data_IF_794353071932
#
_entry.id   IF_794353071932
#
_cell.length_a   1.000
_cell.length_b   1.000
_cell.length_c   1.000
_cell.angle_alpha   90.00
_cell.angle_beta   90.00
_cell.angle_gamma   90.00
#
_symmetry.space_group_name_H-M   'P 1'
#
loop_
_entity.id
_entity.type
_entity.pdbx_description
1 polymer ?
#
# COMPACT_ATOMS: atom_id res chain seq x y z
N UNK A 1 23.02 -0.45 -1.40
CA UNK A 1 22.61 0.88 -0.58
C UNK A 1 23.68 1.35 0.30
N UNK A 2 24.01 2.40 0.20
CA UNK A 2 24.83 3.27 1.37
C UNK A 2 23.96 2.97 2.46
N UNK A 3 24.81 2.55 3.60
CA UNK A 3 24.62 2.64 4.77
C UNK A 3 24.08 3.91 5.14
N UNK A 4 22.77 3.88 5.87
CA UNK A 4 22.84 5.38 6.59
C UNK A 4 23.34 5.16 8.31
N UNK A 5 23.99 6.17 8.62
CA UNK A 5 23.91 6.08 10.10
C UNK A 5 23.80 7.71 10.61
N UNK A 6 22.86 7.07 11.64
CA UNK A 6 22.48 8.90 12.05
C UNK A 6 23.39 8.96 13.42
N UNK A 7 24.24 8.35 13.43
CA UNK A 7 25.08 8.81 14.69
C UNK A 7 26.39 9.88 14.54
N UNK A 8 25.80 11.19 13.71
CA UNK A 8 26.98 12.45 13.59
C UNK A 8 26.00 13.74 13.62
N UNK A 9 26.30 14.54 13.97
CA UNK A 9 25.44 15.57 13.70
C UNK A 9 24.27 15.26 12.34
N UNK A 10 23.79 15.22 12.69
CA UNK A 10 22.21 14.53 11.43
C UNK A 10 22.65 15.83 10.17
N UNK A 11 22.79 15.54 9.40
CA UNK A 11 22.89 16.64 7.96
C UNK A 11 21.51 16.45 7.69
N UNK A 12 20.45 17.28 7.27
CA UNK A 12 19.25 17.87 6.66
C UNK A 12 18.99 16.90 5.18
N UNK A 13 17.95 16.72 4.86
CA UNK A 13 18.28 15.93 3.60
C UNK A 13 18.16 16.93 2.66
N UNK A 14 17.94 18.87 2.75
CA UNK A 14 18.27 19.18 1.95
C UNK A 14 20.29 20.49 1.60
N UNK A 15 20.41 19.48 2.77
CA UNK A 15 21.94 19.05 2.85
C UNK A 15 22.39 18.27 2.31
N UNK A 16 22.28 17.18 1.98
CA UNK A 16 22.36 15.95 1.07
C UNK A 16 22.31 16.59 -0.48
N UNK A 17 20.88 17.40 -0.31
CA UNK A 17 20.61 17.59 -1.99
C UNK A 17 21.70 19.19 -2.26
N UNK A 18 22.02 20.08 -1.20
CA UNK A 18 23.35 20.94 -1.60
C UNK A 18 24.11 21.11 -0.13
N UNK A 19 25.01 20.40 -0.33
CA UNK A 19 25.94 20.25 0.19
C UNK A 19 27.13 21.27 0.20
N UNK A 20 27.54 22.17 1.91
CA UNK A 20 28.17 23.53 1.07
C UNK A 20 29.14 23.44 2.41
N UNK A 21 29.25 21.89 2.50
CA UNK A 21 30.29 22.01 4.04
C UNK A 21 31.29 21.01 3.69
N UNK A 22 31.74 20.28 2.66
CA UNK A 22 33.15 19.56 1.39
C UNK A 22 32.98 18.70 2.37
N UNK A 23 31.98 18.10 3.08
CA UNK A 23 31.59 16.54 3.59
C UNK A 23 31.01 15.69 3.09
N UNK A 24 29.59 16.16 2.12
CA UNK A 24 28.69 15.52 1.74
C UNK A 24 28.37 15.93 0.06
N UNK A 25 29.54 16.27 -0.36
CA UNK A 25 29.19 17.27 -1.57
C UNK A 25 29.35 15.78 -3.05
N UNK A 26 29.64 14.93 -2.87
CA UNK A 26 29.61 13.57 -3.24
C UNK A 26 28.01 12.92 -3.53
N UNK A 27 26.92 13.23 -2.04
CA UNK A 27 25.91 12.95 -2.69
C UNK A 27 24.76 13.78 -3.09
N UNK A 28 25.30 15.01 -3.64
CA UNK A 28 24.55 16.23 -4.24
C UNK A 28 24.78 16.23 -5.90
N UNK A 29 25.91 15.67 -6.38
CA UNK A 29 26.97 15.35 -7.48
C UNK A 29 25.78 14.46 -8.09
N UNK A 30 24.78 15.00 -9.16
CA UNK A 30 24.54 14.53 -10.16
C UNK A 30 25.46 13.81 -11.84
N UNK A 31 25.92 12.72 -11.52
CA UNK A 31 27.02 12.62 -12.67
C UNK A 31 26.58 10.80 -13.19
N UNK A 32 25.80 10.52 -14.49
CA UNK A 32 25.13 9.76 -14.77
C UNK A 32 26.14 8.79 -15.18
N UNK A 33 27.56 9.31 -15.40
CA UNK A 33 28.82 8.23 -15.93
C UNK A 33 29.81 8.06 -15.00
N UNK A 34 29.58 7.62 -13.85
CA UNK A 34 30.69 7.62 -12.87
C UNK A 34 30.44 6.16 -12.36
N UNK A 35 28.97 5.06 -12.75
CA UNK A 35 28.81 4.44 -11.83
C UNK A 35 28.37 4.38 -10.63
N UNK A 36 28.07 5.13 -10.32
CA UNK A 36 27.68 5.65 -8.77
C UNK A 36 26.42 6.04 -8.41
N UNK A 37 25.59 5.28 -8.54
CA UNK A 37 24.42 6.15 -7.81
C UNK A 37 24.66 7.23 -6.69
N UNK A 38 24.13 8.17 -6.77
CA UNK A 38 24.29 9.89 -5.21
C UNK A 38 23.02 9.42 -4.66
N UNK A 39 22.91 10.04 -3.45
CA UNK A 39 21.67 10.23 -2.87
C UNK A 39 20.84 11.06 -3.94
N UNK A 40 21.07 12.62 -4.31
CA UNK A 40 20.42 13.27 -5.43
C UNK A 40 20.06 12.56 -6.74
N UNK A 41 20.92 11.27 -6.95
CA UNK A 41 20.02 10.39 -8.38
C UNK A 41 19.18 9.71 -8.01
N UNK A 42 18.87 9.76 -7.08
CA UNK A 42 18.25 8.32 -6.21
C UNK A 42 16.90 9.28 -5.45
N UNK A 43 17.16 10.32 -5.04
CA UNK A 43 16.02 11.22 -4.09
C UNK A 43 14.60 11.20 -5.33
N UNK A 44 13.92 10.85 -4.82
CA UNK A 44 12.73 11.09 -5.75
C UNK A 44 12.16 10.64 -6.58
N UNK A 45 13.42 10.12 -7.32
CA UNK A 45 13.60 9.65 -8.95
C UNK A 45 12.68 8.50 -8.96
N UNK A 46 12.28 8.00 -9.90
CA UNK A 46 12.02 6.53 -10.32
C UNK A 46 13.15 6.05 -10.96
N UNK A 47 13.47 4.95 -10.20
CA UNK A 47 14.36 3.91 -10.59
C UNK A 47 13.66 2.65 -11.35
N UNK A 48 14.53 2.19 -12.03
CA UNK A 48 13.99 0.93 -13.07
C UNK A 48 14.30 -0.11 -11.83
N UNK A 49 13.88 -0.81 -11.21
CA UNK A 49 14.30 -1.84 -10.66
C UNK A 49 14.09 -3.37 -11.27
N UNK A 50 12.97 -3.50 -12.23
CA UNK A 50 13.47 -4.70 -13.01
C UNK A 50 12.76 -4.12 -14.91
N UNK A 51 13.24 -5.02 -15.81
CA UNK A 51 12.68 -4.58 -17.11
C UNK A 51 12.58 -6.10 -17.67
N UNK A 52 11.30 -6.21 -18.32
CA UNK A 52 11.11 -7.82 -18.83
C UNK A 52 11.04 -7.76 -20.28
N UNK A 53 12.09 -8.06 -20.89
CA UNK A 53 12.32 -8.17 -22.17
C UNK A 53 11.25 -8.57 -23.09
N UNK A 54 10.75 -7.31 -24.25
CA UNK A 54 9.60 -7.85 -24.25
C UNK A 54 9.13 -8.66 -24.91
N UNK A 55 10.03 -9.65 -25.57
CA UNK A 55 9.65 -11.06 -26.47
C UNK A 55 9.35 -12.27 -25.07
N UNK A 56 9.66 -11.50 -24.03
CA UNK A 56 9.70 -12.89 -22.79
C UNK A 56 8.49 -12.42 -21.66
N UNK A 57 7.49 -11.14 -22.33
CA UNK A 57 6.46 -10.85 -21.60
C UNK A 57 5.05 -12.02 -21.69
N UNK A 58 4.36 -12.22 -21.20
CA UNK A 58 3.77 -13.10 -20.60
C UNK A 58 2.56 -12.51 -20.32
N UNK A 59 0.77 -13.01 -20.74
CA UNK A 59 -0.01 -12.60 -20.12
C UNK A 59 -0.33 -13.26 -18.87
N UNK A 60 -0.30 -12.44 -17.58
CA UNK A 60 0.02 -13.06 -15.93
C UNK A 60 0.31 -12.11 -14.95
N UNK A 61 -0.06 -13.26 -14.26
CA UNK A 61 0.75 -12.16 -12.61
C UNK A 61 2.37 -12.35 -12.73
N UNK A 62 2.87 -11.18 -12.17
CA UNK A 62 4.39 -11.82 -11.60
C UNK A 62 4.83 -10.96 -10.35
N UNK A 63 5.54 -11.96 -9.67
CA UNK A 63 5.87 -11.77 -8.31
C UNK A 63 7.20 -10.66 -7.98
N UNK A 64 6.85 -9.45 -7.06
CA UNK A 64 7.41 -8.58 -7.11
C UNK A 64 8.34 -8.85 -5.88
N UNK A 65 9.43 -9.23 -5.48
CA UNK A 65 9.61 -9.28 -4.13
C UNK A 65 10.74 -8.27 -3.71
N UNK A 66 10.31 -7.62 -2.34
CA UNK A 66 11.13 -6.64 -1.78
C UNK A 66 11.76 -6.97 -0.09
N UNK A 67 13.00 -6.95 -0.33
CA UNK A 67 13.80 -7.24 1.12
C UNK A 67 14.61 -6.52 1.41
N UNK A 68 14.45 -5.51 2.79
CA UNK A 68 15.40 -4.65 3.56
C UNK A 68 16.54 -5.29 3.93
N UNK A 69 16.68 -6.33 4.39
CA UNK A 69 17.39 -7.18 5.23
C UNK A 69 18.85 -8.14 4.11
N UNK A 70 18.59 -7.56 2.75
CA UNK A 70 19.84 -8.39 2.31
C UNK A 70 21.02 -7.79 1.52
N UNK A 71 22.18 -8.67 1.38
CA UNK A 71 23.45 -7.60 1.20
C UNK A 71 22.47 -7.57 -0.52
N UNK A 72 24.09 -6.31 -1.08
CA UNK A 72 24.19 -5.91 -2.78
C UNK A 72 24.62 -7.46 -3.26
N UNK A 73 25.37 -8.19 -2.54
CA UNK A 73 26.24 -9.19 -3.75
C UNK A 73 25.39 -10.74 -3.60
N UNK A 74 23.93 -10.33 -2.20
CA UNK A 74 22.78 -11.61 -2.15
C UNK A 74 21.57 -11.16 -2.04
N UNK A 75 20.77 -10.16 -3.22
CA UNK A 75 19.97 -9.52 -2.73
C UNK A 75 18.94 -10.21 -2.28
N UNK A 76 18.68 -11.82 -2.60
CA UNK A 76 17.37 -12.94 -2.56
C UNK A 76 17.59 -13.50 -0.86
N UNK A 77 18.89 -13.10 -0.33
CA UNK A 77 19.41 -14.05 0.58
C UNK A 77 19.11 -13.06 1.69
N UNK A 78 18.48 -13.55 2.81
CA UNK A 78 18.42 -12.82 4.41
C UNK A 78 20.23 -13.09 4.80
N UNK A 79 20.08 -11.54 5.08
CA UNK A 79 21.89 -11.28 5.87
C UNK A 79 21.29 -11.14 7.50
N UNK A 80 21.82 -11.44 8.25
CA UNK A 80 21.95 -11.15 9.99
C UNK A 80 22.89 -9.42 10.27
N UNK A 81 23.49 -9.62 9.06
CA UNK A 81 24.72 -8.04 8.94
C UNK A 81 24.20 -7.28 8.35
N UNK A 82 22.73 -7.10 8.39
CA UNK A 82 22.34 -6.06 7.78
C UNK A 82 21.78 -5.52 8.92
N UNK A 83 22.11 -4.55 9.35
CA UNK A 83 21.00 -4.20 10.83
C UNK A 83 20.59 -2.80 10.20
N UNK A 84 20.94 -1.87 9.10
CA UNK A 84 20.70 -0.83 9.12
C UNK A 84 19.35 -0.77 8.46
N UNK A 85 18.40 -1.19 9.24
CA UNK A 85 16.85 -0.81 9.10
C UNK A 85 16.25 0.30 8.42
N UNK A 86 16.59 0.79 7.56
CA UNK A 86 16.00 1.68 7.02
C UNK A 86 14.38 2.05 6.34
N UNK A 87 14.11 3.47 6.92
CA UNK A 87 12.40 3.39 6.26
C UNK A 87 12.33 2.79 4.94
N UNK A 88 12.13 1.84 5.11
CA UNK A 88 11.78 1.43 3.46
C UNK A 88 10.23 1.91 2.90
N UNK A 89 10.18 3.22 3.16
CA UNK A 89 8.83 3.98 1.92
C UNK A 89 9.18 3.63 0.50
N UNK A 90 8.82 3.37 -0.28
CA UNK A 90 8.71 3.20 -1.16
C UNK A 90 7.89 3.16 -1.91
N UNK A 91 6.78 4.15 -3.29
CA UNK A 91 6.19 4.22 -4.06
C UNK A 91 6.82 2.68 -5.65
N UNK A 92 5.94 1.69 -5.62
CA UNK A 92 5.93 1.22 -7.10
C UNK A 92 5.35 1.66 -7.97
N UNK A 93 6.13 1.59 -9.46
CA UNK A 93 5.18 1.95 -10.32
C UNK A 93 5.56 1.18 -11.11
N UNK A 94 4.47 0.80 -12.06
CA UNK A 94 4.84 -0.43 -13.41
C UNK A 94 4.30 0.35 -14.44
N UNK A 95 4.61 0.07 -15.78
CA UNK A 95 4.25 0.20 -16.66
C UNK A 95 5.24 -0.42 -17.90
N UNK A 96 4.74 -0.46 -19.42
CA UNK A 96 4.81 -1.35 -20.31
C UNK A 96 6.43 0.16 -20.82
N UNK A 97 7.25 -0.16 -21.01
CA UNK A 97 8.39 0.32 -21.83
C UNK A 97 8.42 0.80 -22.90
N UNK A 98 9.54 2.07 -23.49
CA UNK A 98 9.34 2.44 -25.08
C UNK A 98 9.19 1.57 -26.00
N UNK A 99 9.35 0.04 -25.78
CA UNK A 99 9.38 -0.67 -26.65
C UNK A 99 8.22 -2.26 -26.80
N UNK A 100 7.78 -2.14 -26.18
CA UNK A 100 6.67 -3.10 -26.03
C UNK A 100 5.50 -2.45 -26.61
N UNK A 101 5.02 -2.51 -27.91
CA UNK A 101 3.53 -2.06 -28.39
C UNK A 101 3.48 -0.59 -28.45
N UNK A 102 3.67 0.24 -29.66
CA UNK A 102 3.00 1.52 -29.76
C UNK A 102 1.18 1.02 -29.13
N UNK A 103 1.14 1.87 -28.01
CA UNK A 103 -0.55 1.63 -27.28
C UNK A 103 -0.50 0.06 -26.75
N UNK A 104 0.08 0.56 -25.66
CA UNK A 104 -0.47 -0.37 -24.14
C UNK A 104 -1.40 0.48 -23.13
N UNK A 105 -2.44 0.01 -23.02
CA UNK A 105 -3.52 0.90 -21.83
C UNK A 105 -2.58 0.30 -20.81
N UNK A 106 -2.34 1.42 -19.82
CA UNK A 106 -1.32 0.98 -18.38
C UNK A 106 -2.89 0.61 -17.56
N UNK A 107 -4.16 1.13 -18.06
CA UNK A 107 -4.98 0.49 -17.17
C UNK A 107 -5.36 -1.33 -17.10
N UNK A 108 -4.35 -2.21 -17.63
CA UNK A 108 -4.24 -2.91 -17.58
C UNK A 108 -3.37 -4.06 -16.69
N UNK A 109 -2.32 -2.87 -16.32
CA UNK A 109 -1.80 -3.58 -15.01
C UNK A 109 -2.52 -3.06 -13.60
N UNK A 110 -2.17 -3.92 -12.32
CA UNK A 110 -2.60 -3.75 -11.56
C UNK A 110 -1.36 -4.10 -10.54
N UNK A 111 -0.79 -3.02 -9.62
CA UNK A 111 0.00 -3.96 -8.49
C UNK A 111 -0.61 -4.08 -7.07
N UNK A 112 -0.67 -5.45 -6.77
CA UNK A 112 -1.30 -5.66 -5.56
C UNK A 112 -0.55 -6.49 -4.50
N UNK A 113 -0.76 -6.29 -3.33
CA UNK A 113 -0.35 -6.87 -2.53
C UNK A 113 -0.83 -8.65 -2.11
N UNK A 114 -0.04 -9.48 -1.84
CA UNK A 114 -0.26 -11.13 -1.93
C UNK A 114 -0.70 -11.19 -0.81
N UNK A 115 -0.82 -10.20 0.43
CA UNK A 115 -1.33 -10.77 1.49
C UNK A 115 -1.78 -9.52 2.52
N UNK A 116 -0.44 -8.58 2.61
CA UNK A 116 -0.68 -7.15 3.50
C UNK A 116 -0.09 -6.27 2.74
N UNK A 117 -0.59 -5.14 2.74
CA UNK A 117 0.09 -3.56 2.30
C UNK A 117 0.17 -2.82 3.08
N UNK A 118 1.43 -2.39 3.51
CA UNK A 118 1.37 -1.16 4.44
C UNK A 118 1.67 -0.25 3.58
N UNK A 119 0.18 1.10 3.83
CA UNK A 119 -0.10 2.60 3.04
C UNK A 119 0.30 3.37 4.47
N UNK A 120 1.17 4.49 3.88
CA UNK A 120 1.93 5.31 4.69
C UNK A 120 1.04 6.73 3.77
N UNK A 121 0.05 7.10 5.25
CA UNK A 121 -0.64 8.52 4.65
C UNK A 121 -0.31 9.80 5.52
N UNK A 122 -0.11 10.43 4.21
CA UNK A 122 1.09 11.71 4.75
C UNK A 122 0.28 12.98 4.21
N UNK A 123 -1.22 13.34 4.46
CA UNK A 123 -1.51 14.22 3.99
C UNK A 123 -2.25 15.22 5.48
N UNK A 124 -2.38 16.55 4.97
CA UNK A 124 -3.40 17.64 5.70
C UNK A 124 -4.69 17.34 5.59
N UNK A 125 -5.79 17.12 6.45
CA UNK A 125 -7.30 17.30 6.19
C UNK A 125 -7.54 16.74 4.62
N UNK A 126 -6.85 15.56 4.52
CA UNK A 126 -7.39 14.74 3.10
C UNK A 126 -8.15 13.74 3.63
N UNK A 127 -9.04 13.64 2.71
CA UNK A 127 -9.83 11.89 2.39
C UNK A 127 -8.88 11.13 1.42
N UNK A 128 -8.58 10.76 2.27
CA UNK A 128 -7.23 9.05 1.24
C UNK A 128 -8.81 7.88 1.26
N UNK A 129 -8.66 7.72 0.12
CA UNK A 129 -9.45 6.66 -0.63
C UNK A 129 -8.26 5.57 -1.22
N UNK A 130 -8.13 4.53 -0.68
CA UNK A 130 -7.35 3.58 -1.70
C UNK A 130 -7.97 2.11 -2.45
N UNK A 131 -7.47 1.31 -2.92
CA UNK A 131 -7.92 0.28 -3.30
C UNK A 131 -7.87 -1.12 -2.41
N UNK A 132 -8.94 -1.21 -1.74
CA UNK A 132 -8.24 -2.58 -1.24
C UNK A 132 -8.50 -3.61 -1.51
N UNK A 133 -9.90 -4.38 -1.87
CA UNK A 133 -9.77 -5.65 -3.31
C UNK A 133 -10.39 -5.66 -3.93
N UNK A 134 -10.06 -6.63 -4.75
CA UNK A 134 -10.21 -6.96 -6.36
C UNK A 134 -11.86 -7.84 -5.80
N UNK A 135 -13.08 -7.76 -5.65
CA UNK A 135 -14.09 -8.79 -5.47
C UNK A 135 -14.61 -8.92 -6.20
N UNK A 136 -14.91 -10.67 -6.98
CA UNK A 136 -15.49 -10.98 -8.19
C UNK A 136 -17.02 -11.05 -7.65
N UNK A 137 -17.87 -11.28 -8.85
CA UNK A 137 -19.41 -11.33 -8.68
C UNK A 137 -19.60 -12.56 -8.28
N UNK A 138 -18.48 -13.77 -8.16
CA UNK A 138 -18.68 -15.01 -7.77
C UNK A 138 -18.67 -15.28 -6.10
N UNK A 139 -17.84 -13.97 -5.75
CA UNK A 139 -18.18 -13.92 -4.63
C UNK A 139 -19.71 -13.20 -3.62
N UNK A 140 -20.39 -12.96 -4.63
CA UNK A 140 -21.84 -12.42 -4.44
C UNK A 140 -22.14 -13.62 -3.00
N UNK A 141 -22.88 -12.80 -2.24
CA UNK A 141 -23.53 -13.50 -1.05
C UNK A 141 -22.93 -14.22 -0.06
N UNK A 142 -21.42 -13.77 -0.10
CA UNK A 142 -20.15 -14.35 0.99
C UNK A 142 -19.85 -13.19 1.87
N UNK A 143 -19.27 -13.35 2.79
CA UNK A 143 -18.59 -12.02 3.58
C UNK A 143 -17.06 -11.41 3.62
N UNK A 144 -16.96 -10.65 2.65
CA UNK A 144 -15.30 -10.61 2.90
C UNK A 144 -15.11 -9.75 3.89
N UNK A 145 -14.13 -10.10 4.86
CA UNK A 145 -13.50 -9.62 5.70
C UNK A 145 -12.05 -9.27 5.32
N UNK A 146 -11.87 -7.53 6.16
CA UNK A 146 -10.56 -6.86 6.09
C UNK A 146 -10.35 -6.76 7.55
N UNK A 147 -8.72 -6.74 7.47
CA UNK A 147 -8.36 -6.63 8.74
C UNK A 147 -7.09 -5.25 8.07
N UNK A 148 -7.10 -4.13 9.56
CA UNK A 148 -6.55 -2.82 9.49
C UNK A 148 -6.08 -2.73 10.52
N UNK A 149 -4.39 -2.81 10.45
CA UNK A 149 -3.94 -2.52 11.40
C UNK A 149 -3.34 -1.40 11.68
N UNK A 150 -3.39 -0.65 12.99
CA UNK A 150 -2.93 0.69 13.21
C UNK A 150 -3.83 1.65 12.23
N UNK A 151 -4.78 2.10 12.23
CA UNK A 151 -5.53 3.02 11.40
C UNK A 151 -6.04 4.42 11.81
N UNK A 152 -5.51 4.45 13.33
CA UNK A 152 -5.84 5.59 13.87
C UNK A 152 -4.29 6.10 14.88
N UNK A 153 -3.50 5.97 14.16
CA UNK A 153 -2.00 7.35 14.77
C UNK A 153 -2.63 8.56 13.83
N UNK A 154 -3.59 9.19 14.96
CA UNK A 154 -3.98 10.32 14.13
C UNK A 154 -4.43 10.89 15.22
N UNK A 155 -4.25 12.48 16.05
CA UNK A 155 -4.51 13.15 17.07
C UNK A 155 -5.51 13.77 17.33
N UNK A 156 -6.37 13.84 15.74
CA UNK A 156 -7.69 14.09 15.68
C UNK A 156 -8.63 12.53 14.99
N UNK A 157 -10.33 12.98 15.58
CA UNK A 157 -11.03 11.64 15.08
C UNK A 157 -11.54 11.68 13.83
N UNK A 158 -11.21 10.81 13.42
CA UNK A 158 -11.52 10.53 11.63
C UNK A 158 -13.03 9.41 11.32
N UNK A 159 -12.89 9.31 10.56
CA UNK A 159 -14.14 8.24 9.69
C UNK A 159 -13.61 7.54 8.64
N UNK A 160 -13.60 6.26 9.00
CA UNK A 160 -13.11 4.99 8.29
C UNK A 160 -14.56 4.58 7.25
N UNK A 161 -14.90 4.41 5.74
CA UNK A 161 -15.89 3.87 5.26
C UNK A 161 -15.43 3.00 4.46
N UNK A 162 -15.75 1.68 4.25
CA UNK A 162 -16.06 0.54 3.00
C UNK A 162 -17.08 1.18 1.75
N UNK A 163 -16.26 1.15 0.67
CA UNK A 163 -17.01 1.89 -0.46
C UNK A 163 -16.95 0.76 -1.47
N UNK A 164 -18.18 0.50 -2.06
CA UNK A 164 -17.97 -0.33 -3.17
C UNK A 164 -17.22 -0.14 -4.52
N UNK A 165 -17.56 -0.72 -5.33
CA UNK A 165 -16.71 -0.71 -7.18
C UNK A 165 -17.97 0.50 -7.47
N UNK A 166 -17.39 1.60 -7.99
CA UNK A 166 -18.24 2.21 -8.43
C UNK A 166 -19.40 2.08 -9.68
N UNK A 167 -19.12 0.53 -10.04
CA UNK A 167 -19.92 0.47 -11.24
C UNK A 167 -20.99 -0.42 -10.54
N UNK A 168 -20.75 -0.63 -9.12
CA UNK A 168 -22.25 -1.35 -8.32
C UNK A 168 -22.68 -0.68 -7.54
N UNK A 169 -24.36 -0.04 -8.41
CA UNK A 169 -24.88 0.83 -7.99
C UNK A 169 -25.97 0.94 -6.80
N UNK A 170 -25.04 0.15 -5.42
CA UNK A 170 -25.90 0.01 -4.48
C UNK A 170 -24.67 0.17 -3.27
N UNK A 171 -24.79 0.85 -2.20
CA UNK A 171 -23.70 0.36 -0.81
C UNK A 171 -23.94 -0.71 -0.10
N UNK A 172 -22.29 -1.21 0.33
CA UNK A 172 -22.63 -2.15 0.95
C UNK A 172 -23.36 -2.15 2.51
N UNK A 173 -23.89 -3.08 3.27
CA UNK A 173 -24.61 -2.55 4.74
C UNK A 173 -24.04 -4.03 5.96
N UNK A 174 -24.55 -3.30 7.15
CA UNK A 174 -24.70 -5.06 7.71
C UNK A 174 -23.12 -5.02 7.90
N UNK A 175 -22.31 -4.03 7.60
CA UNK A 175 -20.81 -3.94 8.50
C UNK A 175 -20.38 -4.56 9.95
N UNK A 176 -19.68 -5.53 10.13
CA UNK A 176 -19.58 -5.94 11.81
C UNK A 176 -18.31 -4.92 11.53
N UNK A 177 -18.12 -4.37 12.76
CA UNK A 177 -16.57 -3.84 12.89
C UNK A 177 -16.71 -4.69 14.14
N UNK A 178 -14.78 -5.08 14.29
CA UNK A 178 -14.59 -5.61 16.05
C UNK A 178 -13.29 -4.62 16.12
N UNK A 179 -12.82 -4.96 17.27
CA UNK A 179 -11.41 -4.20 18.01
C UNK A 179 -10.66 -5.64 18.31
N UNK A 180 -9.20 -5.83 18.21
CA UNK A 180 -8.78 -6.59 18.81
C UNK A 180 -8.89 -7.08 20.27
N UNK A 181 -8.70 -6.05 21.18
CA UNK A 181 -8.76 -5.71 22.71
C UNK A 181 -10.44 -5.72 22.74
N UNK A 182 -11.84 -5.72 21.82
CA UNK A 182 -13.11 -5.87 22.07
C UNK A 182 -13.68 -4.71 22.25
N UNK A 183 -13.10 -3.55 22.53
CA UNK A 183 -14.24 -2.18 22.78
C UNK A 183 -15.17 -2.22 22.27
N UNK A 184 -15.84 -1.20 22.60
CA UNK A 184 -17.34 -0.67 21.58
C UNK A 184 -16.92 0.35 20.90
N UNK A 185 -17.24 -0.02 19.50
CA UNK A 185 -17.17 1.07 18.47
C UNK A 185 -17.82 2.06 17.63
N UNK A 186 -17.85 3.14 17.94
CA UNK A 186 -19.16 3.95 17.20
C UNK A 186 -19.12 3.39 15.53
N UNK A 187 -19.48 2.58 15.56
CA UNK A 187 -20.10 2.10 13.87
C UNK A 187 -21.36 1.64 13.78
N UNK A 188 -21.48 2.46 11.93
CA UNK A 188 -22.89 2.84 11.21
C UNK A 188 -23.15 1.54 10.03
N UNK A 189 -23.34 0.21 10.84
CA UNK A 189 -23.78 -0.86 10.01
C UNK A 189 -24.29 -0.69 8.35
N UNK A 190 -25.21 0.40 8.26
CA UNK A 190 -25.70 0.63 7.06
C UNK A 190 -25.23 1.42 6.21
N UNK A 191 -24.28 1.82 6.26
CA UNK A 191 -23.19 2.66 5.45
C UNK A 191 -21.70 2.09 5.47
N UNK A 192 -21.52 0.93 6.15
CA UNK A 192 -20.15 0.37 6.65
C UNK A 192 -19.14 1.47 6.77
N UNK A 193 -19.58 2.22 7.80
CA UNK A 193 -18.87 3.55 8.38
C UNK A 193 -18.48 2.62 9.88
N UNK A 194 -17.22 3.29 10.13
CA UNK A 194 -16.97 3.48 11.40
C UNK A 194 -15.98 4.62 11.77
N UNK A 195 -16.70 5.24 12.96
CA UNK A 195 -16.48 6.90 13.05
C UNK A 195 -15.52 7.10 14.48
N UNK A 196 -14.97 8.33 14.80
CA UNK A 196 -14.42 8.23 16.16
C UNK A 196 -12.79 7.90 16.28
N UNK A 197 -11.94 7.58 15.04
CA UNK A 197 -10.63 6.67 14.59
C UNK A 197 -9.78 7.69 15.05
N UNK A 198 -9.18 7.19 16.17
CA UNK A 198 -7.71 7.92 16.47
C UNK A 198 -6.82 7.50 17.67
N UNK A 199 -6.26 7.58 17.96
CA UNK A 199 -5.04 7.87 19.28
C UNK A 199 -5.93 7.84 20.65
N UNK A 200 -6.77 8.41 20.73
CA UNK A 200 -7.16 9.35 21.84
C UNK A 200 -8.47 8.24 22.06
N UNK A 201 -8.82 7.98 20.99
CA UNK A 201 -10.36 6.98 20.79
C UNK A 201 -9.52 5.17 21.11
N UNK A 202 -8.02 5.10 21.56
CA UNK A 202 -7.31 4.05 21.22
C UNK A 202 -7.30 2.95 20.01
N UNK A 203 -7.14 3.58 19.37
CA UNK A 203 -6.92 2.82 17.81
C UNK A 203 -5.34 3.03 17.32
N UNK A 204 -4.75 2.98 18.18
CA UNK A 204 -3.27 3.64 18.25
C UNK A 204 -2.54 2.04 18.23
N UNK A 205 -1.81 1.23 17.55
CA UNK A 205 -1.16 0.15 17.47
C UNK A 205 -1.98 -1.27 17.83
N UNK A 206 -3.26 -1.14 17.26
CA UNK A 206 -4.65 -1.88 17.52
C UNK A 206 -5.18 -2.45 15.74
N UNK A 207 -5.74 -3.50 15.96
CA UNK A 207 -6.45 -4.35 14.81
C UNK A 207 -7.55 -4.37 15.26
N UNK A 208 -8.24 -3.26 13.91
CA UNK A 208 -9.84 -2.79 13.58
C UNK A 208 -10.33 -3.58 12.20
N UNK A 209 -10.93 -5.33 12.73
CA UNK A 209 -11.85 -5.87 11.80
C UNK A 209 -12.60 -5.56 11.77
N UNK A 210 -13.61 -5.80 9.89
CA UNK A 210 -14.40 -5.35 8.89
C UNK A 210 -14.71 -6.65 8.80
N UNK A 211 -16.11 -7.09 8.81
CA UNK A 211 -16.77 -8.20 7.81
C UNK A 211 -17.63 -7.40 7.24
N UNK A 212 -17.57 -7.44 5.91
CA UNK A 212 -18.62 -7.08 5.08
C UNK A 212 -19.51 -7.97 4.24
N UNK A 213 -20.74 -7.78 4.48
CA UNK A 213 -21.57 -9.14 3.80
C UNK A 213 -21.33 -8.36 2.33
N UNK A 214 -21.49 -9.63 1.09
CA UNK A 214 -20.95 -9.10 -0.02
C UNK A 214 -22.64 -8.93 -0.54
N UNK A 215 -23.64 -8.09 -1.18
CA UNK A 215 -24.71 -8.33 -1.65
C UNK A 215 -25.02 -9.68 -2.45
N UNK A 216 -25.86 -10.50 -2.54
CA UNK A 216 -26.48 -11.20 -3.12
C UNK A 216 -26.41 -11.16 -4.56
N UNK A 217 -26.76 -9.31 -4.99
CA UNK A 217 -26.78 -9.19 -6.37
C UNK A 217 -25.56 -8.56 -6.42
N UNK A 218 -24.48 -8.64 -5.94
CA UNK A 218 -23.36 -7.64 -6.19
C UNK A 218 -22.69 -8.27 -7.59
N UNK A 219 -22.62 -7.26 -8.56
CA UNK A 219 -22.30 -7.22 -9.78
C UNK A 219 -20.92 -6.24 -10.22
N UNK A 220 -20.01 -6.99 -11.31
CA UNK A 220 -18.92 -6.10 -11.95
C UNK A 220 -18.28 -6.79 -12.90
N UNK A 221 -17.80 -6.17 -13.65
CA UNK A 221 -17.02 -6.46 -15.11
C UNK A 221 -15.76 -7.40 -15.12
N UNK A 222 -15.23 -8.05 -14.77
CA UNK A 222 -14.13 -8.79 -14.31
C UNK A 222 -13.16 -8.60 -15.44
N UNK A 223 -13.45 -8.49 -16.58
CA UNK A 223 -12.82 -8.67 -17.85
C UNK A 223 -12.35 -6.73 -17.78
N UNK A 224 -12.92 -6.17 -17.00
CA UNK A 224 -12.37 -4.77 -16.89
C UNK A 224 -11.52 -4.75 -15.80
N UNK A 225 -9.99 -4.37 -16.00
CA UNK A 225 -8.94 -4.36 -14.44
C UNK A 225 -9.39 -3.13 -13.74
N UNK A 226 -10.25 -2.29 -14.24
CA UNK A 226 -10.56 -1.07 -13.26
C UNK A 226 -11.42 -1.73 -12.20
N UNK A 227 -12.41 -2.32 -12.76
CA UNK A 227 -13.70 -2.81 -12.02
C UNK A 227 -13.36 -3.92 -10.94
N UNK A 228 -14.77 -4.16 -10.43
CA UNK A 228 -14.69 -4.97 -9.33
C UNK A 228 -13.71 -4.38 -8.07
N UNK A 229 -12.84 -3.13 -7.57
CA UNK A 229 -12.38 -2.85 -6.48
C UNK A 229 -12.83 -1.93 -5.45
N UNK A 230 -13.15 -2.68 -4.70
CA UNK A 230 -13.64 -2.88 -3.36
C UNK A 230 -12.61 -1.61 -2.59
N UNK A 231 -12.85 0.04 -2.06
CA UNK A 231 -12.00 0.68 -1.63
C UNK A 231 -12.73 1.29 -0.33
N UNK A 232 -11.45 1.51 0.49
CA UNK A 232 -12.00 1.84 1.62
C UNK A 232 -11.42 3.91 1.96
N UNK A 233 -12.18 4.49 2.22
CA UNK A 233 -11.68 5.83 2.49
C UNK A 233 -11.70 6.63 3.66
N UNK A 234 -10.48 6.70 3.84
CA UNK A 234 -10.04 7.28 5.47
C UNK A 234 -9.99 8.58 5.35
N UNK A 235 -11.26 9.40 5.80
CA UNK A 235 -11.03 10.51 6.43
C UNK A 235 -10.92 11.35 7.44
N UNK A 236 -9.50 12.12 7.51
CA UNK A 236 -9.36 12.65 9.10
C UNK A 236 -9.61 14.23 8.15
N UNK A 237 -9.87 15.07 9.95
CA UNK A 237 -9.60 16.44 9.65
C UNK A 237 -8.19 17.29 9.56
N UNK A 238 -7.08 16.68 10.06
CA UNK A 238 -6.23 17.36 10.56
C UNK A 238 -4.91 16.37 9.62
N UNK A 239 -4.14 16.83 10.16
CA UNK A 239 -2.78 16.06 9.92
C UNK A 239 -2.63 14.88 10.02
N UNK A 240 -2.45 13.48 9.15
CA UNK A 240 -2.63 12.57 9.43
C UNK A 240 -0.95 11.75 8.97
N UNK A 241 -0.28 11.36 10.16
CA UNK A 241 1.23 10.79 10.21
C UNK A 241 0.95 9.39 10.06
N UNK A 242 0.25 8.28 9.57
CA UNK A 242 -0.24 6.70 9.37
C UNK A 242 0.17 5.72 8.69
N UNK A 243 0.53 4.44 9.30
CA UNK A 243 0.97 3.61 9.03
C UNK A 243 0.07 2.44 9.28
N UNK A 244 -0.69 2.58 8.20
CA UNK A 244 -1.78 1.51 8.05
C UNK A 244 -1.38 -0.17 7.24
N UNK A 245 -1.26 -0.75 8.00
CA UNK A 245 -1.33 -2.04 7.51
C UNK A 245 -2.93 -3.03 7.17
N UNK A 246 -3.10 -3.27 5.67
CA UNK A 246 -3.99 -3.98 5.63
C UNK A 246 -3.83 -5.14 5.25
N UNK A 247 -4.76 -5.95 5.54
CA UNK A 247 -5.46 -7.37 4.56
C UNK A 247 -6.79 -7.66 4.24
N UNK A 248 -7.22 -8.65 3.45
CA UNK A 248 -8.69 -8.30 3.21
C UNK A 248 -8.69 -10.13 2.78
N UNK A 249 -9.57 -10.80 3.00
CA UNK A 249 -9.99 -12.50 2.95
C UNK A 249 -11.22 -12.92 2.53
N UNK A 250 -12.14 -13.50 1.55
CA UNK A 250 -13.42 -14.06 1.10
C UNK A 250 -13.44 -14.91 2.90
N UNK A 251 -14.72 -14.92 3.49
CA UNK A 251 -14.66 -16.10 4.56
C UNK A 251 -15.39 -17.28 3.62
N UNK A 252 -15.41 -18.38 4.00
CA UNK A 252 -16.05 -19.37 3.64
C UNK A 252 -16.20 -19.75 1.91
N UNK A 253 -14.16 -19.62 1.73
CA UNK A 253 -13.73 -20.00 0.27
C UNK A 253 -14.02 -21.55 0.42
N UNK A 254 -14.67 -22.06 -0.99
CA UNK A 254 -14.60 -23.72 -0.89
C UNK A 254 -13.49 -24.32 -1.23
N UNK A 255 -12.78 -25.23 -0.74
CA UNK A 255 -11.56 -26.16 -0.90
C UNK A 255 -11.80 -26.40 -1.85
N UNK A 256 -10.41 -25.45 -3.05
CA UNK A 256 -9.99 -26.34 -4.47
C UNK A 256 -9.03 -27.46 -3.95
N UNK A 257 -9.62 -28.68 -4.84
CA UNK A 257 -8.70 -29.71 -5.05
C UNK A 257 -8.24 -29.60 -6.38
N UNK A 258 -7.28 -30.17 -6.19
CA UNK A 258 -6.22 -29.88 -7.43
C UNK A 258 -5.59 -31.77 -7.41
N UNK A 259 -6.15 -32.44 -8.62
CA UNK A 259 -5.42 -33.60 -9.00
C UNK A 259 -4.47 -32.73 -9.98
#
# INVERSE_FOLDING_TARGET
>A
MPSFDPGGSNPTIYQYLHPTDGKQDAQAVINPADGSNTFAELFRQNVTICSIPAGSVQTGEYILQVRSNATAAAPTVYSASVVDGGHNRMSIFAGFGSAGLAAVDGSAVAINARGRLPIYANASAANTSFYLARVLPYDAGRTLRVTLFDIGDASSAGVLQVLPPTEFAASFSGCVFSRDDGASLSSTPATCTLSNVSSANGFDGRSVTVDIPIPANYTCTPAVATQCWIKVRAAFPSGVTDTTTWSAAILGNPIRLVE
#
